data_IF_055354420870
#
_entry.id   IF_055354420870
#
_cell.length_a   1.000
_cell.length_b   1.000
_cell.length_c   1.000
_cell.angle_alpha   90.00
_cell.angle_beta   90.00
_cell.angle_gamma   90.00
#
_symmetry.space_group_name_H-M   'P 1'
#
loop_
_entity.id
_entity.type
_entity.pdbx_description
1 polymer ?
#
# COMPACT_ATOMS: atom_id res chain seq x y z
N UNK A 1 8.03 7.37 2.11
CA UNK A 1 7.73 5.99 3.12
C UNK A 1 7.11 5.16 1.98
N UNK A 2 5.77 5.02 1.58
CA UNK A 2 5.10 4.32 0.81
C UNK A 2 5.75 3.89 -0.86
N UNK A 3 6.80 4.99 -1.01
CA UNK A 3 7.78 4.64 -2.23
C UNK A 3 8.83 3.47 -2.27
N UNK A 4 9.28 3.81 -0.66
CA UNK A 4 10.44 2.57 -0.29
C UNK A 4 9.61 1.01 0.68
N UNK A 5 8.17 1.36 0.23
CA UNK A 5 7.60 0.45 0.83
C UNK A 5 7.05 -0.62 -0.72
N UNK A 6 7.09 0.62 -1.84
CA UNK A 6 6.36 -0.02 -2.70
C UNK A 6 7.76 -0.71 -3.71
N UNK A 7 9.27 -0.48 -3.77
CA UNK A 7 10.49 -0.80 -3.93
C UNK A 7 10.86 -2.15 -2.96
N UNK A 8 10.83 -1.93 -2.05
CA UNK A 8 10.88 -3.40 -1.12
C UNK A 8 9.94 -4.49 -1.42
N UNK A 9 9.14 -4.08 -1.90
CA UNK A 9 7.72 -5.26 -2.25
C UNK A 9 8.25 -5.75 -3.61
N UNK A 10 8.57 -4.94 -4.36
CA UNK A 10 8.74 -4.82 -5.77
C UNK A 10 10.16 -5.81 -6.20
N UNK A 11 10.96 -5.56 -5.20
CA UNK A 11 12.46 -6.00 -5.30
C UNK A 11 12.92 -7.35 -4.67
N UNK A 12 11.54 -7.47 -4.09
CA UNK A 12 11.00 -9.16 -3.21
C UNK A 12 9.91 -9.73 -3.55
N UNK A 13 9.58 -9.58 -5.12
CA UNK A 13 8.21 -10.15 -5.34
C UNK A 13 7.95 -11.60 -5.60
N UNK A 14 8.87 -12.39 -5.80
CA UNK A 14 8.28 -14.09 -5.98
C UNK A 14 8.22 -14.66 -4.46
N UNK A 15 8.93 -13.93 -3.28
CA UNK A 15 8.93 -13.88 -1.89
C UNK A 15 7.37 -13.63 -1.45
N UNK A 16 7.00 -11.90 -2.05
CA UNK A 16 5.65 -11.73 -1.14
C UNK A 16 4.88 -12.46 -2.27
N UNK A 17 4.66 -12.93 -3.30
CA UNK A 17 3.89 -13.68 -3.91
C UNK A 17 3.21 -15.10 -3.12
N UNK A 18 4.21 -15.57 -2.50
CA UNK A 18 4.16 -16.96 -2.02
C UNK A 18 3.91 -16.75 -0.48
N UNK A 19 4.38 -15.84 0.08
CA UNK A 19 3.86 -15.27 1.31
C UNK A 19 2.42 -14.43 1.36
N UNK A 20 1.68 -13.80 0.32
CA UNK A 20 0.42 -13.67 0.30
C UNK A 20 -0.29 -14.76 -0.19
N UNK A 21 -0.13 -15.69 -1.22
CA UNK A 21 -0.61 -16.86 -1.55
C UNK A 21 -0.66 -17.85 -0.79
N UNK A 22 0.41 -18.27 0.22
CA UNK A 22 0.70 -19.37 1.69
C UNK A 22 -0.62 -18.92 2.44
N UNK A 23 -1.15 -17.38 2.89
CA UNK A 23 -2.18 -16.68 3.31
C UNK A 23 -3.66 -16.97 2.71
N UNK A 24 -4.03 -17.94 2.64
CA UNK A 24 -4.95 -18.57 2.57
C UNK A 24 -6.06 -17.96 3.43
N UNK A 25 -5.87 -17.62 4.56
CA UNK A 25 -6.52 -16.79 5.52
C UNK A 25 -6.63 -15.41 5.36
N UNK A 26 -7.39 -14.41 5.94
CA UNK A 26 -8.02 -13.20 5.16
C UNK A 26 -6.68 -12.18 5.88
N UNK A 27 -6.23 -11.31 4.76
CA UNK A 27 -4.74 -10.59 5.49
C UNK A 27 -5.01 -9.99 6.16
N UNK A 28 -6.39 -9.57 6.66
CA UNK A 28 -6.51 -8.93 7.86
C UNK A 28 -5.98 -9.55 9.32
N UNK A 29 -5.96 -11.04 9.24
CA UNK A 29 -5.85 -12.00 10.33
C UNK A 29 -4.00 -12.31 10.66
N UNK A 30 -3.46 -11.56 9.45
CA UNK A 30 -1.91 -11.69 9.75
C UNK A 30 -1.44 -10.79 10.58
N UNK A 31 -0.14 -11.04 11.55
CA UNK A 31 0.48 -10.24 12.04
C UNK A 31 0.99 -9.17 11.99
N UNK A 32 1.49 -9.74 10.60
CA UNK A 32 2.45 -8.89 9.77
C UNK A 32 1.52 -7.81 9.24
N UNK A 33 0.44 -7.89 8.74
CA UNK A 33 -0.57 -6.97 8.14
C UNK A 33 -1.30 -5.89 9.32
N UNK A 34 -1.25 -6.09 10.32
CA UNK A 34 -1.92 -5.44 11.78
C UNK A 34 -0.42 -4.63 11.67
N UNK A 35 0.77 -4.79 11.72
CA UNK A 35 2.00 -4.29 11.76
C UNK A 35 2.09 -3.01 10.81
N UNK A 36 1.81 -3.85 9.67
CA UNK A 36 2.23 -3.11 8.36
C UNK A 36 0.93 -1.68 7.91
N UNK A 37 -0.31 -1.83 8.86
CA UNK A 37 -1.71 -1.46 8.73
C UNK A 37 -1.60 -0.20 9.82
N UNK A 38 -0.43 0.00 11.20
CA UNK A 38 -0.45 0.61 12.59
C UNK A 38 0.40 1.72 11.95
N UNK A 39 1.81 1.56 11.16
CA UNK A 39 2.76 2.86 10.34
C UNK A 39 1.92 3.81 9.36
N UNK A 40 1.03 3.38 8.53
CA UNK A 40 0.67 4.64 7.95
C UNK A 40 -0.64 4.78 8.52
N UNK A 41 -1.09 4.22 9.32
CA UNK A 41 -1.92 4.42 10.15
C UNK A 41 -1.86 5.79 10.74
N UNK A 42 -0.96 5.20 12.07
CA UNK A 42 -0.30 7.01 12.69
C UNK A 42 0.34 7.87 12.33
N UNK A 43 1.19 7.82 10.98
CA UNK A 43 1.26 9.11 10.22
C UNK A 43 0.65 10.03 8.89
N UNK A 44 -0.29 9.05 9.06
CA UNK A 44 -1.99 9.57 8.24
C UNK A 44 -2.54 10.27 9.62
N UNK A 45 -2.67 10.04 10.87
CA UNK A 45 -3.40 10.40 11.93
C UNK A 45 -3.02 11.60 12.33
N UNK A 46 -1.81 11.76 11.66
CA UNK A 46 -1.26 13.63 11.98
C UNK A 46 -1.82 14.46 10.87
N UNK A 47 -2.14 14.27 10.21
CA UNK A 47 -2.65 14.59 9.09
C UNK A 47 -4.52 14.73 8.53
N UNK A 48 -4.78 14.08 9.42
CA UNK A 48 -6.87 13.83 9.11
C UNK A 48 -7.28 13.45 10.34
N UNK A 49 -8.33 13.66 10.63
CA UNK A 49 -8.96 12.71 11.47
C UNK A 49 -8.69 11.14 11.79
N UNK A 50 -8.60 10.43 13.15
CA UNK A 50 -8.54 9.34 13.63
C UNK A 50 -8.99 7.65 12.51
N UNK A 51 -10.49 8.47 12.52
CA UNK A 51 -10.93 7.60 11.97
C UNK A 51 -10.95 7.17 10.19
N UNK A 52 -10.78 8.62 10.01
CA UNK A 52 -10.44 8.92 8.17
C UNK A 52 -8.70 8.33 7.97
N UNK A 53 -7.93 8.33 9.03
CA UNK A 53 -6.80 7.95 9.01
C UNK A 53 -6.94 5.96 9.09
N UNK A 54 -7.78 5.67 10.04
CA UNK A 54 -7.64 4.10 10.06
C UNK A 54 -7.97 3.53 8.59
N UNK A 55 -9.23 4.10 8.18
CA UNK A 55 -9.65 3.98 6.42
C UNK A 55 -8.80 3.82 5.69
N UNK A 56 -8.20 5.27 5.13
CA UNK A 56 -7.13 5.45 4.33
C UNK A 56 -5.76 4.65 4.52
N UNK A 57 -5.12 4.24 5.35
CA UNK A 57 -4.62 3.27 5.82
C UNK A 57 -4.56 2.06 5.22
N UNK A 58 -6.27 1.44 5.39
CA UNK A 58 -6.39 -0.18 5.09
C UNK A 58 -6.65 0.42 3.10
N UNK A 59 -7.16 1.43 2.85
CA UNK A 59 -7.27 1.51 1.03
C UNK A 59 -5.61 1.70 0.78
N UNK A 60 -4.87 2.48 1.28
CA UNK A 60 -3.21 2.39 0.83
C UNK A 60 -2.70 1.29 0.55
N UNK A 61 -2.97 0.55 1.29
CA UNK A 61 -2.48 -1.08 1.80
C UNK A 61 -3.01 -1.86 0.71
N UNK A 62 -4.06 -1.58 0.23
CA UNK A 62 -4.58 -2.53 -0.46
C UNK A 62 -4.37 -1.96 -2.07
N UNK A 63 -4.07 -0.71 -2.04
CA UNK A 63 -3.24 -0.34 -3.34
C UNK A 63 -1.87 -0.71 -3.81
N UNK A 64 -1.24 -1.47 -2.72
CA UNK A 64 0.54 -1.67 -2.68
C UNK A 64 0.56 -3.29 -2.66
N UNK A 65 -0.63 -3.97 -2.57
CA UNK A 65 -0.94 -5.38 -2.62
C UNK A 65 0.01 -6.15 -3.63
N UNK A 66 0.85 -7.37 -2.94
CA UNK A 66 1.43 -7.57 -4.62
C UNK A 66 1.30 -8.55 -5.44
N UNK A 67 -0.04 -9.13 -5.34
CA UNK A 67 -1.09 -9.74 -6.26
C UNK A 67 -1.58 -8.42 -7.11
N UNK A 68 -2.08 -7.36 -6.43
CA UNK A 68 -2.34 -6.34 -7.35
C UNK A 68 -1.25 -6.03 -8.06
N UNK A 69 -0.04 -5.25 -8.00
CA UNK A 69 1.12 -5.16 -8.60
C UNK A 69 1.86 -6.11 -9.28
N UNK A 70 1.44 -7.17 -9.41
CA UNK A 70 1.13 -8.11 -10.15
C UNK A 70 0.46 -8.21 -11.86
N UNK A 71 -0.75 -7.84 -11.19
CA UNK A 71 -1.77 -7.90 -12.54
C UNK A 71 -1.21 -6.86 -12.84
N UNK A 72 -1.10 -5.64 -12.56
CA UNK A 72 -0.72 -4.08 -12.74
C UNK A 72 0.44 -4.62 -14.15
N UNK A 73 1.30 -5.10 -13.82
CA UNK A 73 2.93 -5.28 -14.28
C UNK A 73 2.48 -6.08 -15.73
N UNK A 74 1.67 -7.57 -15.24
CA UNK A 74 1.43 -8.62 -16.02
C UNK A 74 0.67 -8.87 -17.23
N UNK A 75 -0.73 -7.97 -16.61
CA UNK A 75 -2.04 -7.83 -17.30
C UNK A 75 -2.11 -6.69 -17.96
N UNK A 76 -1.74 -5.91 -17.27
CA UNK A 76 -2.26 -4.37 -17.57
C UNK A 76 -0.76 -3.62 -18.19
N UNK A 77 0.54 -4.45 -18.41
CA UNK A 77 1.56 -3.95 -18.93
C UNK A 77 2.44 -2.93 -18.54
N UNK A 78 1.59 -2.24 -17.52
CA UNK A 78 2.49 -1.05 -16.67
C UNK A 78 3.82 -1.06 -16.60
N UNK A 79 4.42 -0.15 -16.78
CA UNK A 79 5.80 0.14 -15.83
C UNK A 79 5.87 0.40 -14.86
N UNK A 80 6.76 -0.02 -14.40
CA UNK A 80 7.18 0.35 -12.70
C UNK A 80 7.17 1.09 -12.03
N UNK A 81 7.53 2.29 -13.44
CA UNK A 81 7.69 4.22 -12.99
C UNK A 81 6.27 4.70 -13.18
N UNK A 82 5.43 4.22 -14.12
CA UNK A 82 3.98 4.12 -14.35
C UNK A 82 3.46 3.95 -12.78
N UNK A 83 3.44 2.94 -12.37
CA UNK A 83 2.94 2.34 -11.46
C UNK A 83 3.49 3.17 -10.29
N UNK A 84 4.29 3.70 -10.00
CA UNK A 84 4.81 4.41 -8.97
C UNK A 84 3.84 5.57 -9.11
N UNK A 85 3.92 6.18 -10.15
CA UNK A 85 3.45 7.86 -11.10
C UNK A 85 2.08 7.78 -10.30
N UNK A 86 1.38 7.21 -10.40
CA UNK A 86 -0.40 6.68 -10.25
C UNK A 86 -0.69 6.17 -8.93
N UNK A 87 0.43 5.72 -8.15
CA UNK A 87 0.30 5.33 -6.55
C UNK A 87 0.31 6.56 -5.74
N UNK A 88 1.34 7.28 -6.17
CA UNK A 88 1.67 9.06 -5.57
C UNK A 88 0.61 9.61 -6.06
N UNK A 89 0.19 9.87 -7.21
CA UNK A 89 -0.82 10.70 -7.74
C UNK A 89 -2.05 10.59 -6.86
N UNK A 90 -2.37 9.24 -6.59
CA UNK A 90 -3.50 8.76 -5.89
C UNK A 90 -3.19 9.07 -4.46
N UNK A 91 -2.58 8.76 -3.75
CA UNK A 91 -1.98 9.65 -2.01
C UNK A 91 -2.14 10.73 -2.29
N UNK A 92 -1.53 11.40 -3.09
CA UNK A 92 -1.78 13.15 -3.34
C UNK A 92 -3.60 13.18 -3.24
N UNK A 93 -4.04 12.92 -4.15
CA UNK A 93 -5.38 12.95 -4.08
C UNK A 93 -6.38 13.04 -3.18
N UNK A 94 -5.99 11.65 -2.17
CA UNK A 94 -7.22 11.30 -1.18
C UNK A 94 -6.61 12.15 0.45
N UNK A 95 -4.95 12.92 0.45
CA UNK A 95 -4.90 13.52 1.54
C UNK A 95 -5.57 14.93 1.76
N UNK A 96 -5.61 14.94 2.85
CA UNK A 96 -6.17 16.71 3.37
C UNK A 96 -4.96 18.09 2.42
N UNK A 97 -5.51 19.13 1.95
CA UNK A 97 -4.69 20.18 1.58
C UNK A 97 -3.94 20.58 2.58
N UNK A 98 -3.85 20.49 3.61
CA UNK A 98 -3.44 20.94 4.97
C UNK A 98 -2.24 19.76 5.40
N UNK A 99 -2.26 18.39 4.67
CA UNK A 99 -1.22 17.81 4.91
C UNK A 99 -0.03 17.90 4.10
N UNK A 100 0.14 18.78 3.13
CA UNK A 100 0.94 19.30 1.99
C UNK A 100 2.46 20.44 2.46
N UNK A 101 2.24 20.45 3.83
CA UNK A 101 3.45 21.80 4.56
C UNK A 101 4.61 20.76 5.11
#
# INVERSE_FOLDING_TARGET
MFDALARFKLDNQSLYLVLEEAGASSPYESPSYAWWHTTPRDSLAQCTDAERAGFLAHVLLAAVRADLIAHLVTVERLSVEEIRTRLAAHVHSVLPADARR
#
